data_IF_611468471423
#
_entry.id   IF_611468471423
#
_cell.length_a   1.000
_cell.length_b   1.000
_cell.length_c   1.000
_cell.angle_alpha   90.00
_cell.angle_beta   90.00
_cell.angle_gamma   90.00
#
_symmetry.space_group_name_H-M   'P 1'
#
loop_
_entity.id
_entity.type
_entity.pdbx_description
1 polymer ?
#
# COMPACT_ATOMS: atom_id res chain seq x y z
N UNK A 1 -39.45 28.78 15.70
CA UNK A 1 -37.97 28.72 15.53
C UNK A 1 -37.84 27.92 14.41
N UNK A 2 -37.22 27.77 13.58
CA UNK A 2 -37.03 26.98 12.61
C UNK A 2 -34.89 26.95 12.61
N UNK A 3 -35.37 25.59 12.64
CA UNK A 3 -33.62 25.35 13.26
C UNK A 3 -33.20 24.98 12.06
N UNK A 4 -32.12 25.97 11.65
CA UNK A 4 -30.90 26.14 10.42
C UNK A 4 -29.78 24.95 11.34
N UNK A 5 -29.70 24.41 11.72
CA UNK A 5 -28.02 24.03 13.03
C UNK A 5 -28.78 22.36 13.10
N UNK A 6 -28.38 21.85 11.77
CA UNK A 6 -28.50 20.18 11.67
C UNK A 6 -27.46 19.72 11.80
N UNK A 7 -27.14 18.39 12.39
CA UNK A 7 -25.87 17.77 12.18
C UNK A 7 -25.71 17.39 11.05
N UNK A 8 -24.54 16.69 10.36
CA UNK A 8 -24.17 16.08 9.30
C UNK A 8 -24.33 14.47 9.44
N UNK A 9 -25.36 13.27 8.99
CA UNK A 9 -25.47 12.04 8.85
C UNK A 9 -24.34 11.72 7.85
N UNK A 10 -24.67 11.83 7.07
CA UNK A 10 -23.37 11.92 5.89
C UNK A 10 -22.48 12.70 5.37
N UNK A 11 -20.88 12.29 4.93
CA UNK A 11 -20.17 12.97 4.59
C UNK A 11 -20.56 13.49 2.99
N UNK A 12 -19.17 14.52 2.81
CA UNK A 12 -19.58 14.92 1.39
C UNK A 12 -18.93 13.93 0.32
N UNK A 13 -19.78 13.69 -0.58
CA UNK A 13 -18.33 12.62 -2.04
C UNK A 13 -17.91 13.81 -2.81
N UNK A 14 -16.97 13.13 -3.04
CA UNK A 14 -15.83 13.61 -3.45
C UNK A 14 -16.04 13.14 -5.13
N UNK A 15 -15.48 14.51 -5.98
CA UNK A 15 -15.32 13.62 -7.79
C UNK A 15 -16.34 14.89 -8.90
N UNK A 16 -16.90 15.61 -7.51
CA UNK A 16 -17.85 16.56 -8.76
C UNK A 16 -16.95 18.12 -9.01
N UNK A 17 -16.20 18.09 -8.03
CA UNK A 17 -15.16 19.48 -8.14
C UNK A 17 -13.95 19.52 -8.59
N UNK A 18 -13.50 20.27 -8.56
CA UNK A 18 -11.75 20.59 -9.16
C UNK A 18 -10.68 19.51 -9.20
N UNK A 19 -10.38 18.61 -9.55
CA UNK A 19 -9.57 17.44 -9.30
C UNK A 19 -10.22 16.28 -8.64
N UNK A 20 -11.56 16.02 -9.24
CA UNK A 20 -12.43 14.69 -9.33
C UNK A 20 -11.92 14.18 -10.78
N UNK A 21 -13.25 13.28 -11.21
CA UNK A 21 -13.13 12.36 -12.19
C UNK A 21 -13.78 13.65 -13.68
N UNK A 22 -13.78 15.13 -13.52
CA UNK A 22 -13.61 15.70 -14.76
C UNK A 22 -12.81 16.72 -14.06
N UNK A 23 -12.42 17.20 -14.99
CA UNK A 23 -11.68 18.22 -14.67
C UNK A 23 -13.14 19.93 -14.71
N UNK A 24 -13.13 20.23 -13.78
CA UNK A 24 -13.78 21.69 -13.66
C UNK A 24 -12.94 22.50 -14.60
N UNK A 25 -13.75 22.79 -15.93
CA UNK A 25 -13.43 23.16 -17.15
C UNK A 25 -12.49 25.29 -16.78
N UNK A 26 -11.20 24.68 -16.78
CA UNK A 26 -10.49 25.57 -17.03
C UNK A 26 -10.63 27.32 -15.55
N UNK A 27 -9.98 26.19 -14.66
CA UNK A 27 -10.41 27.04 -13.62
C UNK A 27 -8.62 27.97 -13.86
N UNK A 28 -8.56 29.20 -13.62
CA UNK A 28 -7.14 30.24 -13.75
C UNK A 28 -6.87 30.73 -12.15
N UNK A 29 -7.46 29.96 -11.09
CA UNK A 29 -7.17 29.89 -9.80
C UNK A 29 -6.56 28.82 -9.02
N UNK A 30 -4.91 29.16 -8.90
CA UNK A 30 -3.96 28.41 -8.47
C UNK A 30 -3.51 28.48 -6.41
N UNK A 31 -3.43 27.38 -6.27
CA UNK A 31 -3.28 27.48 -4.67
C UNK A 31 -1.77 27.52 -4.71
N UNK A 32 -0.65 28.20 -3.59
CA UNK A 32 0.46 28.53 -3.42
C UNK A 32 1.17 26.42 -3.44
N UNK A 33 0.26 25.93 -3.35
CA UNK A 33 0.70 24.47 -2.75
C UNK A 33 0.70 23.92 -4.46
N UNK A 34 0.14 24.12 -5.10
CA UNK A 34 0.32 23.80 -6.76
C UNK A 34 1.41 24.12 -7.26
N UNK A 35 1.95 25.17 -6.79
CA UNK A 35 3.16 25.14 -7.60
C UNK A 35 4.63 24.38 -7.82
N UNK A 36 4.89 24.59 -9.13
CA UNK A 36 5.71 23.38 -9.27
C UNK A 36 7.10 23.21 -8.55
N UNK A 37 7.09 21.92 -7.19
CA UNK A 37 7.87 21.77 -6.37
C UNK A 37 7.98 20.29 -6.40
N UNK A 38 9.83 20.06 -6.18
CA UNK A 38 9.86 18.68 -6.22
C UNK A 38 9.91 17.81 -7.86
N UNK A 39 9.99 18.43 -8.77
CA UNK A 39 10.20 17.96 -9.81
C UNK A 39 11.01 16.62 -10.38
N UNK A 40 12.01 16.45 -9.52
CA UNK A 40 12.33 14.88 -9.76
C UNK A 40 12.08 13.82 -8.56
N UNK A 41 11.94 13.02 -9.14
CA UNK A 41 11.74 11.46 -8.21
C UNK A 41 13.11 10.72 -8.15
N UNK A 42 13.47 10.16 -6.79
CA UNK A 42 14.42 9.82 -6.59
C UNK A 42 14.47 8.63 -6.52
N UNK A 43 15.25 7.82 -7.36
CA UNK A 43 15.49 6.18 -7.65
C UNK A 43 16.43 5.83 -6.81
N UNK A 44 15.94 4.54 -6.09
CA UNK A 44 17.14 3.77 -5.74
C UNK A 44 18.22 3.13 -6.53
N UNK A 45 19.36 3.66 -5.82
CA UNK A 45 20.70 3.53 -6.59
C UNK A 45 20.99 1.91 -6.22
N UNK A 46 21.88 0.86 -7.13
CA UNK A 46 22.19 -0.10 -6.48
C UNK A 46 23.17 -0.06 -5.10
N UNK A 47 23.11 -0.99 -4.14
CA UNK A 47 23.08 -1.31 -3.03
C UNK A 47 22.42 -0.36 -1.94
N UNK A 48 21.41 0.17 -2.66
CA UNK A 48 19.90 1.20 -1.62
C UNK A 48 18.85 -0.42 -1.72
N UNK A 49 18.86 -1.64 -1.87
CA UNK A 49 17.60 -2.39 -2.13
C UNK A 49 17.25 -2.11 -3.31
N UNK A 50 17.46 -1.83 -4.79
CA UNK A 50 16.48 -1.66 -5.78
C UNK A 50 15.81 -3.00 -5.69
N UNK A 51 14.55 -2.98 -6.77
CA UNK A 51 13.44 -4.22 -6.98
C UNK A 51 14.80 -5.53 -7.61
N UNK A 52 15.13 -5.25 -8.43
CA UNK A 52 16.32 -6.05 -8.78
C UNK A 52 16.88 -6.84 -8.06
N UNK A 53 17.39 -6.38 -7.26
CA UNK A 53 18.08 -7.20 -5.93
C UNK A 53 17.50 -7.61 -4.89
N UNK A 54 16.16 -7.18 -4.92
CA UNK A 54 15.82 -7.91 -4.03
C UNK A 54 15.26 -8.82 -4.17
N UNK A 55 14.72 -9.05 -5.52
CA UNK A 55 13.85 -10.53 -6.24
C UNK A 55 15.03 -11.44 -6.67
N UNK A 56 16.24 -10.79 -6.70
CA UNK A 56 17.57 -11.93 -6.84
C UNK A 56 17.77 -12.68 -5.29
N UNK A 57 17.43 -11.64 -4.61
CA UNK A 57 18.00 -12.57 -2.72
C UNK A 57 17.19 -13.60 -2.34
N UNK A 58 17.22 -14.50 -1.42
CA UNK A 58 16.83 -15.48 -0.63
C UNK A 58 16.25 -14.14 0.26
N UNK A 59 15.14 -13.85 0.37
CA UNK A 59 15.21 -12.80 1.77
C UNK A 59 15.13 -13.75 3.32
N UNK A 60 14.33 -14.72 2.87
CA UNK A 60 14.14 -16.01 4.24
C UNK A 60 15.23 -16.54 4.55
N UNK A 61 16.86 -16.98 3.33
CA UNK A 61 17.65 -17.19 4.12
C UNK A 61 17.95 -16.38 5.05
N UNK A 62 18.26 -15.19 4.00
CA UNK A 62 18.87 -13.43 4.55
C UNK A 62 18.36 -13.68 6.29
N UNK A 63 17.29 -13.59 6.30
CA UNK A 63 16.53 -13.32 8.00
C UNK A 63 16.82 -14.21 9.01
N UNK A 64 16.77 -15.84 8.67
CA UNK A 64 16.96 -16.66 9.62
C UNK A 64 18.31 -16.63 9.45
N UNK A 65 19.26 -16.36 9.06
CA UNK A 65 20.85 -15.87 9.38
C UNK A 65 20.98 -15.02 9.93
N UNK A 66 20.58 -13.53 9.75
CA UNK A 66 20.31 -12.14 10.99
C UNK A 66 20.10 -12.61 12.13
N UNK A 67 19.05 -12.95 12.14
CA UNK A 67 17.96 -13.45 13.44
C UNK A 67 18.96 -14.78 14.39
N UNK A 68 19.84 -15.40 13.64
CA UNK A 68 20.41 -16.39 14.74
C UNK A 68 21.66 -15.73 15.55
N UNK A 69 22.46 -15.00 14.62
CA UNK A 69 23.07 -13.72 15.11
C UNK A 69 22.90 -12.89 15.80
N UNK A 70 22.00 -12.50 15.77
CA UNK A 70 20.99 -11.61 16.76
C UNK A 70 20.66 -12.31 18.04
N UNK A 71 20.60 -13.45 18.00
CA UNK A 71 19.64 -14.35 19.06
C UNK A 71 20.94 -14.47 20.19
N UNK A 72 22.28 -15.20 19.01
CA UNK A 72 23.60 -15.53 19.65
C UNK A 72 24.07 -14.16 21.06
N UNK A 73 23.81 -13.34 19.96
CA UNK A 73 24.38 -11.52 20.63
C UNK A 73 23.45 -11.40 21.86
N UNK A 74 22.25 -11.76 21.73
CA UNK A 74 21.82 -11.92 23.16
C UNK A 74 21.69 -12.79 24.16
N UNK A 75 22.32 -13.77 24.11
CA UNK A 75 22.17 -14.83 25.04
C UNK A 75 20.85 -15.88 24.45
N UNK A 76 20.33 -15.76 23.74
CA UNK A 76 18.72 -16.65 23.77
C UNK A 76 19.09 -18.02 22.83
N UNK A 77 18.63 -18.82 22.81
CA UNK A 77 18.68 -19.91 22.47
C UNK A 77 18.01 -19.68 20.60
N UNK A 78 18.45 -20.16 19.40
CA UNK A 78 17.56 -19.95 18.35
C UNK A 78 16.58 -21.15 18.46
N UNK A 79 14.91 -20.22 17.79
CA UNK A 79 13.87 -21.26 17.26
C UNK A 79 14.46 -22.28 16.74
N UNK A 80 13.70 -23.15 16.77
CA UNK A 80 13.84 -24.35 15.86
C UNK A 80 12.89 -24.23 14.78
N UNK A 81 13.80 -24.49 13.19
CA UNK A 81 13.08 -24.02 12.13
C UNK A 81 11.88 -24.51 11.43
N UNK A 82 11.07 -23.97 11.56
CA UNK A 82 9.80 -23.71 11.48
C UNK A 82 9.23 -24.46 9.90
N UNK A 83 9.70 -25.89 9.79
CA UNK A 83 8.95 -26.92 8.48
C UNK A 83 8.09 -26.05 8.00
N UNK A 84 7.96 -25.56 6.94
CA UNK A 84 7.09 -25.35 5.55
C UNK A 84 5.50 -25.67 6.16
N UNK A 85 5.06 -25.18 7.00
CA UNK A 85 3.05 -25.54 6.65
C UNK A 85 2.81 -25.30 5.56
N UNK A 86 3.16 -26.34 4.55
CA UNK A 86 1.65 -25.74 3.49
C UNK A 86 0.99 -25.38 3.35
N UNK A 87 0.78 -23.95 2.71
CA UNK A 87 -0.55 -23.19 2.84
C UNK A 87 -1.60 -24.53 2.33
N UNK A 88 -2.06 -24.59 2.84
CA UNK A 88 -3.60 -24.51 1.93
C UNK A 88 -4.23 -24.09 0.70
N UNK A 89 -4.25 -25.52 -0.40
CA UNK A 89 -4.62 -24.64 -1.56
C UNK A 89 -5.66 -23.82 -1.56
N UNK A 90 -5.13 -22.52 -2.26
CA UNK A 90 -6.12 -21.29 -2.36
C UNK A 90 -7.61 -21.90 -2.86
N UNK A 91 -8.64 -21.53 -2.37
CA UNK A 91 -9.89 -22.28 -3.01
C UNK A 91 -9.79 -21.37 -4.45
N UNK A 92 -10.63 -22.53 -5.24
CA UNK A 92 -10.44 -21.90 -6.78
C UNK A 92 -11.44 -20.60 -6.49
N UNK A 93 -10.83 -19.58 -7.64
CA UNK A 93 -11.83 -18.19 -7.96
C UNK A 93 -13.17 -18.75 -7.37
N UNK A 94 -14.33 -17.64 -7.23
CA UNK A 94 -15.24 -18.00 -7.31
C UNK A 94 -16.13 -17.22 -8.33
N UNK A 95 -16.17 -18.24 -9.42
CA UNK A 95 -16.71 -17.91 -10.94
C UNK A 95 -18.04 -17.60 -10.48
N UNK A 96 -18.79 -16.31 -9.41
CA UNK A 96 -19.59 -16.51 -9.54
C UNK A 96 -20.11 -15.08 -10.87
N UNK A 97 -20.11 -15.39 -11.68
CA UNK A 97 -20.29 -14.45 -13.18
C UNK A 97 -22.03 -15.53 -12.97
N UNK A 98 -23.04 -14.98 -12.13
CA UNK A 98 -24.09 -15.27 -12.25
C UNK A 98 -24.46 -13.61 -13.24
N UNK A 99 -24.56 -13.57 -14.42
CA UNK A 99 -25.30 -13.11 -15.63
C UNK A 99 -26.14 -13.69 -15.38
N UNK A 100 -27.67 -13.12 -14.46
CA UNK A 100 -29.39 -13.25 -14.74
C UNK A 100 -29.97 -12.62 -13.57
N UNK A 101 -30.40 -11.35 -13.63
CA UNK A 101 -31.27 -10.66 -13.46
C UNK A 101 -31.62 -9.81 -13.86
N UNK A 102 -33.00 -9.39 -14.62
CA UNK A 102 -33.72 -8.62 -15.73
C UNK A 102 -33.46 -7.32 -15.30
#
# INVERSE_FOLDING_TARGET
MTTAHRPTFHAAIGGKEQGGGRYVGGVSRQHVHDLPSQLSIKSRVKGQGTAAELSSKDLRAALEAREAEHLQAIGKAAPPKMISRELPPLPPPDDDDDDDDD
#
